data_IF_671777750932
#
_entry.id   IF_671777750932
#
_cell.length_a   1.000
_cell.length_b   1.000
_cell.length_c   1.000
_cell.angle_alpha   90.00
_cell.angle_beta   90.00
_cell.angle_gamma   90.00
#
_symmetry.space_group_name_H-M   'P 1'
#
loop_
_entity.id
_entity.type
_entity.pdbx_description
1 polymer ?
#
# COMPACT_ATOMS: atom_id res chain seq x y z
N UNK A 1 -24.14 87.92 11.86
CA UNK A 1 -23.26 88.12 10.22
C UNK A 1 -22.48 86.01 10.51
N UNK A 2 -22.80 85.33 9.72
CA UNK A 2 -22.28 83.96 10.30
C UNK A 2 -23.21 82.41 10.59
N UNK A 3 -23.83 81.74 9.46
CA UNK A 3 -24.40 80.59 9.63
C UNK A 3 -23.14 79.35 9.48
N UNK A 4 -23.17 78.39 10.69
CA UNK A 4 -22.99 77.13 10.28
C UNK A 4 -23.42 76.25 10.65
N UNK A 5 -23.49 75.05 9.80
CA UNK A 5 -24.76 73.78 9.73
C UNK A 5 -23.60 72.99 9.65
N UNK A 6 -23.71 71.79 10.96
CA UNK A 6 -23.19 70.60 10.71
C UNK A 6 -23.96 69.53 10.35
N UNK A 7 -23.41 68.91 9.26
CA UNK A 7 -24.11 68.12 8.67
C UNK A 7 -23.71 66.39 9.27
N UNK A 8 -25.05 65.64 9.07
CA UNK A 8 -25.11 64.26 9.04
C UNK A 8 -24.26 63.92 8.12
N UNK A 9 -23.66 62.32 8.82
CA UNK A 9 -22.30 60.90 8.13
C UNK A 9 -22.81 59.92 9.01
N UNK A 10 -23.96 59.49 8.04
CA UNK A 10 -24.07 58.22 8.65
C UNK A 10 -22.93 57.02 8.14
N UNK A 11 -21.96 56.60 8.30
CA UNK A 11 -20.94 55.62 7.80
C UNK A 11 -21.47 54.05 7.63
N UNK A 12 -22.08 53.27 7.00
CA UNK A 12 -22.15 51.81 6.18
C UNK A 12 -21.45 51.09 6.60
N UNK A 13 -20.71 50.51 7.69
CA UNK A 13 -19.85 49.42 7.51
C UNK A 13 -20.49 48.21 6.79
N UNK A 14 -19.61 48.03 5.18
CA UNK A 14 -19.91 47.06 4.13
C UNK A 14 -18.70 46.07 5.09
N UNK A 15 -19.27 45.02 5.57
CA UNK A 15 -17.96 43.66 5.74
C UNK A 15 -18.84 42.86 4.44
N UNK A 16 -17.47 43.12 4.06
CA UNK A 16 -17.43 41.97 2.53
C UNK A 16 -16.73 40.45 3.53
N UNK A 17 -18.03 39.36 3.21
CA UNK A 17 -17.81 38.29 3.51
C UNK A 17 -16.79 37.70 2.36
N UNK A 18 -15.67 37.80 2.50
CA UNK A 18 -14.54 36.78 1.80
C UNK A 18 -14.99 35.64 1.95
N UNK A 19 -15.86 34.75 1.03
CA UNK A 19 -16.09 32.96 1.22
C UNK A 19 -14.77 32.48 1.17
N UNK A 20 -14.27 31.84 1.56
CA UNK A 20 -12.52 31.14 1.34
C UNK A 20 -13.05 30.08 0.62
N UNK A 21 -13.08 30.04 -0.42
CA UNK A 21 -12.95 29.23 -1.30
C UNK A 21 -12.06 27.80 -0.71
N UNK A 22 -12.72 26.64 -0.72
CA UNK A 22 -11.52 25.58 -0.29
C UNK A 22 -10.18 25.05 -1.50
N UNK A 23 -9.18 25.22 -0.56
CA UNK A 23 -8.10 25.21 -1.45
C UNK A 23 -8.63 23.70 -2.56
N UNK A 24 -8.25 23.94 -3.66
CA UNK A 24 -7.91 23.29 -5.16
C UNK A 24 -6.98 22.51 -4.94
N UNK A 25 -7.39 21.25 -4.32
CA UNK A 25 -6.54 19.67 -3.85
C UNK A 25 -6.19 19.85 -5.61
N UNK A 26 -4.67 19.91 -5.56
CA UNK A 26 -4.17 19.50 -6.29
C UNK A 26 -4.05 17.75 -6.85
N UNK A 27 -4.68 18.27 -8.35
CA UNK A 27 -5.00 16.40 -8.37
C UNK A 27 -4.13 15.72 -9.32
N UNK A 28 -2.68 15.84 -8.68
CA UNK A 28 -1.25 15.49 -8.98
C UNK A 28 -1.08 14.23 -8.26
N UNK A 29 -0.10 13.89 -8.98
CA UNK A 29 1.29 11.86 -7.75
C UNK A 29 1.68 13.07 -7.62
N UNK A 30 1.86 12.40 -5.72
CA UNK A 30 3.36 12.80 -5.47
C UNK A 30 3.97 11.70 -5.91
N UNK A 31 5.41 12.35 -6.33
CA UNK A 31 6.13 11.45 -6.62
C UNK A 31 7.25 11.18 -5.18
N UNK A 32 7.10 9.91 -5.02
CA UNK A 32 8.19 9.76 -3.56
C UNK A 32 9.69 9.24 -4.00
N UNK A 33 10.75 9.77 -3.28
CA UNK A 33 12.26 9.23 -3.24
C UNK A 33 12.76 9.58 -2.45
N UNK A 34 12.49 9.08 -0.93
CA UNK A 34 12.42 9.39 0.41
C UNK A 34 11.65 8.87 1.08
N UNK A 35 11.71 9.37 2.52
CA UNK A 35 10.77 9.42 3.09
C UNK A 35 9.62 10.10 3.18
N UNK A 36 8.27 9.50 2.99
CA UNK A 36 6.89 10.38 3.02
C UNK A 36 6.53 10.43 4.71
N UNK A 37 6.39 11.67 4.36
CA UNK A 37 5.79 12.32 5.52
C UNK A 37 4.46 11.75 6.00
N UNK A 38 3.88 11.93 7.21
CA UNK A 38 2.01 11.78 7.65
C UNK A 38 1.17 12.60 6.66
N UNK A 39 0.51 12.53 6.34
CA UNK A 39 -0.30 13.22 5.55
C UNK A 39 -1.44 12.59 4.48
N UNK A 40 -2.28 13.41 3.81
CA UNK A 40 -3.26 12.72 2.72
C UNK A 40 -2.25 12.81 1.23
N UNK A 41 -2.45 12.39 0.33
CA UNK A 41 -1.77 12.27 -1.24
C UNK A 41 -2.81 11.59 -1.57
N UNK A 42 -3.27 12.37 -2.99
CA UNK A 42 -4.01 12.11 -4.29
C UNK A 42 -3.19 10.49 -4.27
N UNK A 43 -2.38 10.74 -5.18
CA UNK A 43 -1.85 9.34 -5.61
C UNK A 43 -0.17 9.54 -5.01
N UNK A 44 -0.25 8.11 -4.53
CA UNK A 44 1.71 8.12 -4.87
C UNK A 44 2.38 7.42 -5.76
N UNK A 45 3.42 7.94 -6.10
CA UNK A 45 4.46 7.10 -7.55
C UNK A 45 5.59 7.20 -6.80
N UNK A 46 6.20 5.85 -6.60
CA UNK A 46 7.55 5.43 -6.80
C UNK A 46 7.77 4.95 -7.75
N UNK A 47 9.40 6.06 -8.56
CA UNK A 47 9.80 5.96 -9.91
C UNK A 47 10.78 4.79 -9.97
N UNK A 48 11.17 4.61 -10.95
CA UNK A 48 12.89 3.53 -11.18
C UNK A 48 13.66 3.59 -10.14
N UNK A 49 14.00 2.13 -9.61
CA UNK A 49 14.68 2.30 -8.68
C UNK A 49 15.35 3.26 -7.14
N UNK A 50 13.61 3.80 -7.15
CA UNK A 50 13.65 4.74 -6.14
C UNK A 50 13.30 4.17 -5.02
N UNK A 51 12.91 4.32 -3.63
CA UNK A 51 12.73 3.86 -2.51
C UNK A 51 11.45 5.10 -1.90
N UNK A 52 10.72 4.14 -1.22
CA UNK A 52 9.74 5.27 -0.64
C UNK A 52 9.67 4.95 0.52
N UNK A 53 9.91 5.61 2.21
CA UNK A 53 9.51 5.01 3.58
C UNK A 53 8.48 5.80 4.25
N UNK A 54 7.30 5.25 4.69
CA UNK A 54 6.65 6.10 6.10
C UNK A 54 6.14 5.14 7.04
N UNK A 55 6.50 5.73 8.19
CA UNK A 55 6.00 4.83 9.50
C UNK A 55 4.02 4.80 9.52
N UNK A 56 3.77 6.09 8.63
CA UNK A 56 2.44 6.23 9.00
C UNK A 56 2.20 7.62 10.02
N UNK A 57 0.48 7.95 10.35
CA UNK A 57 -0.44 7.87 9.37
C UNK A 57 -0.36 7.97 8.06
N UNK A 58 -0.36 7.47 6.93
CA UNK A 58 -0.63 8.12 5.01
C UNK A 58 -1.97 7.85 4.71
N UNK A 59 -2.83 8.75 4.40
CA UNK A 59 -3.96 8.31 3.12
C UNK A 59 -3.38 8.93 1.58
N UNK A 60 -3.94 7.96 0.86
CA UNK A 60 -3.50 7.53 -0.25
C UNK A 60 -4.76 7.78 -0.85
N UNK A 61 -5.63 8.36 -1.56
CA UNK A 61 -6.39 8.38 -2.31
C UNK A 61 -6.61 7.34 -3.51
N UNK A 62 -5.77 7.78 -4.35
CA UNK A 62 -6.15 7.35 -5.96
C UNK A 62 -5.35 6.12 -5.83
N UNK A 63 -4.61 6.02 -5.40
CA UNK A 63 -3.31 4.60 -5.12
C UNK A 63 -2.02 4.52 -5.03
N UNK A 64 -1.59 3.13 -4.89
CA UNK A 64 0.02 3.28 -4.64
C UNK A 64 0.59 3.24 -6.06
N UNK A 65 1.74 3.34 -7.34
CA UNK A 65 2.21 3.09 -8.17
C UNK A 65 3.49 2.85 -7.87
N UNK A 66 4.20 1.70 -7.95
CA UNK A 66 5.21 0.81 -7.54
C UNK A 66 6.46 0.68 -9.39
N UNK A 67 7.16 1.45 -9.44
CA UNK A 67 7.73 1.00 -10.59
C UNK A 67 9.47 -0.12 -10.99
N UNK A 68 10.02 0.14 -11.66
CA UNK A 68 10.79 -1.22 -11.69
C UNK A 68 12.04 -0.81 -10.61
N UNK A 69 12.13 -1.85 -10.06
CA UNK A 69 13.25 -1.97 -9.08
C UNK A 69 12.87 -0.96 -7.74
N UNK A 70 11.57 0.04 -7.62
CA UNK A 70 11.07 0.79 -7.07
C UNK A 70 10.83 -0.40 -5.64
N UNK A 71 11.50 0.28 -4.65
CA UNK A 71 10.83 -0.23 -3.25
C UNK A 71 9.98 0.90 -2.23
N UNK A 72 8.84 0.37 -2.04
CA UNK A 72 7.78 1.14 -0.81
C UNK A 72 7.91 -0.11 0.32
N UNK A 73 7.95 0.90 1.39
CA UNK A 73 7.88 0.64 2.88
C UNK A 73 6.62 1.20 3.81
N UNK A 74 5.99 0.68 4.13
CA UNK A 74 4.40 1.19 5.20
C UNK A 74 4.10 0.65 6.12
N UNK A 75 4.76 1.27 7.55
CA UNK A 75 4.85 0.23 8.53
C UNK A 75 5.90 -0.67 8.80
N UNK A 76 5.81 -1.35 9.82
CA UNK A 76 6.59 -2.61 10.15
C UNK A 76 6.15 -3.66 11.00
N UNK A 77 6.67 -4.45 11.14
CA UNK A 77 6.04 -5.85 12.00
C UNK A 77 6.50 -5.56 13.28
N UNK A 78 7.24 -4.83 14.26
CA UNK A 78 7.30 -4.37 15.26
C UNK A 78 6.28 -3.41 15.60
N UNK A 79 5.68 -2.88 15.17
CA UNK A 79 4.45 -1.51 15.11
C UNK A 79 2.91 -2.45 14.66
N UNK A 80 2.06 -1.94 15.41
CA UNK A 80 1.00 -2.31 15.65
C UNK A 80 -0.33 -1.78 15.66
N UNK A 81 0.21 -0.33 15.26
CA UNK A 81 -0.21 0.82 15.43
C UNK A 81 -0.82 0.96 13.81
N UNK A 82 -2.00 1.70 13.57
CA UNK A 82 -2.09 1.71 12.17
C UNK A 82 -1.89 2.84 11.33
N UNK A 83 -1.27 2.45 10.02
CA UNK A 83 0.05 3.03 9.26
C UNK A 83 -0.53 3.81 8.50
N UNK A 84 -2.27 3.73 7.71
CA UNK A 84 -2.51 4.56 6.54
C UNK A 84 -3.63 3.53 6.22
N UNK A 85 -3.92 4.04 4.88
CA UNK A 85 -5.20 3.64 3.93
C UNK A 85 -4.86 3.66 2.59
N UNK A 86 -5.12 2.86 1.68
CA UNK A 86 -4.41 3.39 0.42
C UNK A 86 -5.95 2.90 -0.37
N UNK A 87 -6.49 3.51 -1.17
CA UNK A 87 -7.72 3.63 -1.69
C UNK A 87 -7.62 3.23 -2.79
N UNK A 88 -7.26 3.70 -3.92
CA UNK A 88 -7.17 2.87 -5.23
C UNK A 88 -6.16 1.75 -5.18
N UNK A 89 -5.96 0.94 -4.80
CA UNK A 89 -5.13 0.11 -4.50
C UNK A 89 -3.52 0.22 -5.01
N UNK A 90 -3.03 -1.15 -5.27
CA UNK A 90 -1.53 -0.97 -5.23
C UNK A 90 -1.37 -1.35 -6.41
N UNK A 91 -0.23 -1.05 -7.13
CA UNK A 91 -0.14 -0.98 -8.59
C UNK A 91 1.63 -1.19 -8.62
N UNK A 92 2.63 -2.33 -8.61
CA UNK A 92 3.80 -2.32 -8.94
C UNK A 92 4.07 -3.31 -9.94
N UNK A 93 5.15 -2.84 -10.64
CA UNK A 93 5.66 -3.48 -11.85
C UNK A 93 7.03 -3.83 -11.52
N UNK A 94 7.30 -4.82 -11.67
CA UNK A 94 9.23 -5.32 -11.33
C UNK A 94 9.64 -4.58 -10.00
N UNK A 95 9.03 -4.48 -8.95
CA UNK A 95 9.19 -3.54 -7.53
C UNK A 95 10.34 -4.27 -7.09
N UNK A 96 11.54 -3.87 -6.48
CA UNK A 96 12.28 -4.50 -5.70
C UNK A 96 11.84 -4.58 -4.25
N UNK A 97 10.43 -4.29 -3.77
CA UNK A 97 10.11 -4.55 -2.20
C UNK A 97 9.36 -4.04 -2.58
N UNK A 98 8.29 -4.34 -2.19
CA UNK A 98 6.54 -4.17 -1.29
C UNK A 98 6.09 -4.46 0.05
N UNK A 99 6.41 -3.43 0.79
CA UNK A 99 6.39 -3.88 2.04
C UNK A 99 5.11 -2.82 2.56
N UNK A 100 4.03 -3.78 3.24
CA UNK A 100 3.21 -3.04 3.60
C UNK A 100 2.17 -4.09 5.08
N UNK A 101 1.98 -3.07 5.98
CA UNK A 101 1.72 -3.69 7.33
C UNK A 101 1.11 -2.84 8.23
N UNK A 102 -0.30 -3.54 8.37
CA UNK A 102 -1.38 -2.60 9.76
C UNK A 102 -2.10 -1.94 8.69
N UNK A 103 -2.26 -1.64 6.96
CA UNK A 103 -2.83 -0.58 6.63
C UNK A 103 -4.12 -1.37 5.87
N UNK A 104 -5.25 -0.29 5.59
CA UNK A 104 -6.36 -0.50 5.03
C UNK A 104 -5.93 -0.23 3.40
N UNK A 105 -6.65 -0.91 3.16
CA UNK A 105 -5.79 -1.59 1.55
C UNK A 105 -7.38 -1.00 1.18
N UNK A 106 -8.48 -0.15 0.38
CA UNK A 106 -9.74 -0.28 -0.14
C UNK A 106 -9.50 -0.75 -1.63
N UNK A 107 -9.14 -0.88 -2.55
CA UNK A 107 -8.72 -1.60 -3.82
C UNK A 107 -8.27 -2.75 -3.29
N UNK A 108 -7.34 -3.82 -4.77
CA UNK A 108 -7.03 -4.69 -4.52
C UNK A 108 -4.75 -4.62 -4.42
N UNK A 109 -4.28 -5.26 -4.37
CA UNK A 109 -3.05 -5.41 -4.74
C UNK A 109 -2.81 -6.15 -5.93
N UNK A 110 -1.70 -5.15 -6.84
CA UNK A 110 -1.31 -5.98 -8.20
C UNK A 110 -0.14 -5.88 -8.17
N UNK A 111 1.01 -7.09 -7.92
CA UNK A 111 1.88 -6.73 -8.52
C UNK A 111 3.00 -8.21 -9.40
N UNK A 112 3.35 -7.70 -10.33
CA UNK A 112 4.01 -8.16 -11.49
C UNK A 112 5.83 -8.11 -11.50
N UNK A 113 6.29 -9.21 -11.35
CA UNK A 113 7.41 -9.12 -11.71
C UNK A 113 8.30 -9.00 -10.28
N UNK A 114 9.66 -9.18 -10.42
CA UNK A 114 10.57 -8.45 -9.20
C UNK A 114 11.88 -8.26 -9.87
N UNK A 115 12.57 -7.27 -9.05
CA UNK A 115 14.26 -7.09 -9.82
C UNK A 115 15.11 -7.80 -9.62
N UNK A 116 14.63 -9.12 -8.66
CA UNK A 116 15.77 -10.17 -7.99
C UNK A 116 16.05 -10.14 -6.62
N UNK A 117 16.73 -11.05 -6.16
CA UNK A 117 16.48 -11.52 -4.64
C UNK A 117 17.75 -10.31 -3.65
N UNK A 118 18.80 -9.59 -4.94
CA UNK A 118 19.61 -8.55 -4.19
C UNK A 118 19.66 -7.42 -5.15
N UNK A 119 19.71 -6.54 -4.11
CA UNK A 119 19.49 -5.14 -4.83
C UNK A 119 18.72 -4.32 -3.84
N UNK A 120 18.13 -3.27 -4.35
CA UNK A 120 17.73 -2.06 -3.55
C UNK A 120 17.93 -1.26 -2.07
N UNK A 121 17.02 -0.43 -1.93
CA UNK A 121 17.82 -0.03 -0.66
C UNK A 121 18.56 -0.41 0.44
N UNK A 122 18.16 -2.01 0.55
CA UNK A 122 18.37 -2.81 1.68
C UNK A 122 19.33 -4.31 1.51
N UNK A 123 20.15 -4.04 0.25
CA UNK A 123 20.64 -5.23 -0.27
C UNK A 123 19.85 -6.58 -0.73
N UNK A 124 18.82 -6.58 -0.13
CA UNK A 124 17.96 -7.43 -0.53
C UNK A 124 16.29 -7.39 -0.38
N UNK A 125 15.90 -8.26 -1.22
CA UNK A 125 14.54 -7.98 -1.80
C UNK A 125 13.30 -8.82 -1.12
N UNK A 126 12.47 -8.27 -0.48
CA UNK A 126 11.37 -8.45 0.08
C UNK A 126 9.98 -7.85 -0.10
N UNK A 127 9.25 -8.43 -0.12
CA UNK A 127 7.42 -8.29 -0.31
C UNK A 127 6.95 -8.94 1.19
N UNK A 128 6.90 -7.75 1.86
CA UNK A 128 5.83 -7.99 3.11
C UNK A 128 4.56 -7.41 3.74
N UNK A 129 3.22 -8.40 2.84
CA UNK A 129 2.26 -8.15 2.78
C UNK A 129 1.80 -8.47 4.32
N UNK A 130 1.60 -7.93 5.36
CA UNK A 130 1.22 -8.18 6.62
C UNK A 130 -0.05 -7.81 7.47
N UNK A 131 -0.78 -8.42 7.88
CA UNK A 131 -1.48 -7.62 8.91
C UNK A 131 -2.68 -6.59 8.31
N UNK A 132 -2.89 -6.35 6.87
CA UNK A 132 -3.59 -5.63 6.14
C UNK A 132 -5.36 -6.07 6.23
N UNK A 133 -5.67 -5.18 6.24
CA UNK A 133 -7.37 -5.04 5.50
C UNK A 133 -7.10 -4.80 4.26
N UNK A 134 -7.78 -5.74 3.45
CA UNK A 134 -7.81 -5.89 1.66
C UNK A 134 -9.23 -5.81 1.53
N UNK A 135 -10.24 -4.97 1.04
CA UNK A 135 -11.09 -5.00 0.39
C UNK A 135 -11.34 -5.55 -1.35
N UNK A 136 -10.53 -5.41 -1.48
CA UNK A 136 -10.09 -6.00 -3.16
C UNK A 136 -9.60 -7.42 -3.03
N UNK A 137 -9.16 -7.93 -4.07
CA UNK A 137 -8.20 -9.34 -3.84
C UNK A 137 -6.86 -9.00 -4.35
N UNK A 138 -5.86 -9.95 -3.83
CA UNK A 138 -4.42 -9.59 -4.02
C UNK A 138 -4.07 -10.40 -5.34
N UNK A 139 -2.98 -10.26 -6.26
CA UNK A 139 -2.50 -11.11 -7.45
C UNK A 139 -1.25 -10.54 -7.34
N UNK A 140 -0.45 -11.49 -7.15
CA UNK A 140 1.38 -11.14 -7.05
C UNK A 140 1.65 -12.42 -8.14
N UNK A 141 2.06 -12.37 -8.62
CA UNK A 141 2.68 -13.10 -9.96
C UNK A 141 3.88 -12.88 -10.62
N UNK A 142 4.82 -13.67 -10.90
CA UNK A 142 6.06 -13.67 -11.45
C UNK A 142 6.94 -12.66 -10.09
N UNK A 143 7.09 -12.47 -9.41
CA UNK A 143 7.60 -12.06 -8.18
C UNK A 143 9.02 -12.66 -8.46
N UNK A 144 10.05 -12.05 -8.80
CA UNK A 144 11.37 -12.76 -8.60
C UNK A 144 12.58 -11.88 -7.06
N UNK A 145 12.41 -12.40 -5.90
CA UNK A 145 13.03 -11.66 -4.78
C UNK A 145 13.69 -12.53 -3.90
N UNK A 146 13.91 -12.31 -3.00
CA UNK A 146 14.46 -12.76 -1.64
C UNK A 146 13.47 -13.83 -0.55
N UNK A 147 12.38 -13.05 -0.45
CA UNK A 147 11.55 -13.65 0.36
C UNK A 147 9.87 -13.04 0.22
N UNK A 148 9.24 -13.82 0.30
CA UNK A 148 7.43 -13.25 0.08
C UNK A 148 6.51 -13.54 1.18
N UNK A 149 6.02 -12.62 1.76
CA UNK A 149 5.71 -13.25 3.18
C UNK A 149 4.08 -12.11 2.89
N UNK A 150 2.71 -13.05 2.41
CA UNK A 150 1.45 -12.75 2.36
C UNK A 150 0.82 -13.25 3.72
N UNK A 151 1.04 -12.39 5.00
CA UNK A 151 0.63 -12.81 6.21
C UNK A 151 -0.51 -12.29 6.84
N UNK A 152 -1.66 -12.84 7.66
CA UNK A 152 -2.45 -12.24 8.62
C UNK A 152 -3.11 -11.07 8.32
N UNK A 153 -3.21 -11.19 6.90
CA UNK A 153 -4.44 -9.98 6.00
C UNK A 153 -6.04 -10.61 6.28
N UNK A 154 -6.52 -9.77 6.13
CA UNK A 154 -8.50 -9.92 5.81
C UNK A 154 -8.46 -9.29 4.38
N UNK A 155 -8.85 -10.58 3.77
CA UNK A 155 -8.89 -10.20 2.01
C UNK A 155 -10.09 -10.67 1.66
N UNK A 156 -11.35 -9.69 1.14
CA UNK A 156 -12.49 -9.93 1.16
C UNK A 156 -12.97 -10.57 -0.28
N UNK A 157 -11.75 -10.19 -1.13
CA UNK A 157 -11.49 -10.41 -2.41
C UNK A 157 -10.44 -12.22 -2.66
N UNK A 158 -10.77 -12.60 -4.07
CA UNK A 158 -9.77 -13.64 -4.64
C UNK A 158 -8.09 -13.22 -4.39
N UNK A 159 -7.46 -14.32 -3.63
CA UNK A 159 -6.41 -14.16 -3.92
C UNK A 159 -5.37 -15.20 -4.82
N UNK A 160 -4.21 -14.70 -5.79
CA UNK A 160 -4.05 -15.17 -6.48
C UNK A 160 -2.36 -15.24 -6.51
N UNK A 161 -1.75 -16.19 -6.31
CA UNK A 161 -0.03 -15.85 -5.87
C UNK A 161 0.63 -16.88 -6.49
N UNK A 162 1.42 -16.68 -7.87
CA UNK A 162 1.72 -17.13 -8.83
C UNK A 162 3.21 -17.05 -9.21
N UNK A 163 3.71 -18.29 -10.02
CA UNK A 163 4.86 -18.06 -10.88
C UNK A 163 6.26 -17.42 -10.06
N UNK A 164 6.24 -17.21 -8.60
CA UNK A 164 7.07 -16.00 -7.66
C UNK A 164 8.13 -17.30 -7.33
N UNK A 165 8.97 -16.90 -7.77
CA UNK A 165 10.36 -17.50 -7.64
C UNK A 165 11.68 -16.53 -6.60
N UNK A 166 11.93 -17.41 -5.38
CA UNK A 166 12.18 -16.53 -3.82
C UNK A 166 13.81 -17.52 -4.17
N UNK A 167 14.87 -16.65 -3.59
CA UNK A 167 15.98 -17.12 -3.34
C UNK A 167 16.29 -17.80 -1.59
N UNK A 168 15.38 -17.68 -1.07
CA UNK A 168 15.09 -18.09 0.03
C UNK A 168 14.35 -19.55 0.07
N UNK A 169 14.58 -20.69 0.30
CA UNK A 169 14.45 -22.22 0.21
C UNK A 169 13.19 -22.03 1.07
N UNK A 170 13.06 -21.26 2.44
CA UNK A 170 11.71 -20.95 2.74
C UNK A 170 10.71 -20.02 2.47
N UNK A 171 11.09 -19.07 1.57
CA UNK A 171 10.71 -17.60 1.26
C UNK A 171 9.25 -17.73 0.89
N UNK A 172 8.43 -18.53 0.84
CA UNK A 172 7.09 -18.23 -0.04
C UNK A 172 6.06 -18.49 0.93
N UNK A 173 5.77 -17.62 2.11
CA UNK A 173 5.05 -17.77 3.00
C UNK A 173 3.90 -17.08 3.47
N UNK A 174 3.26 -18.44 2.74
CA UNK A 174 1.45 -17.68 2.21
C UNK A 174 0.31 -18.36 3.68
N UNK A 175 0.56 -17.66 4.79
CA UNK A 175 -0.17 -18.20 5.89
C UNK A 175 -1.07 -17.25 6.75
N UNK A 176 -1.47 -17.26 7.76
CA UNK A 176 -2.61 -17.30 8.83
C UNK A 176 -3.49 -15.73 7.94
N UNK A 177 -4.15 -16.14 6.77
CA UNK A 177 -5.03 -14.85 6.47
C UNK A 177 -6.30 -15.38 6.44
N UNK A 178 -7.41 -14.49 6.69
CA UNK A 178 -8.81 -14.85 6.52
C UNK A 178 -9.66 -14.33 5.29
N UNK A 179 -9.40 -15.01 3.86
CA UNK A 179 -9.91 -14.83 2.96
C UNK A 179 -11.38 -15.37 2.47
N UNK A 180 -12.06 -14.07 2.14
CA UNK A 180 -13.53 -14.07 1.80
C UNK A 180 -13.75 -14.45 0.56
N UNK A 181 -12.44 -14.99 -0.73
CA UNK A 181 -12.84 -15.35 -1.72
C UNK A 181 -11.99 -16.94 -1.87
N UNK A 182 -11.46 -16.91 -3.12
CA UNK A 182 -10.39 -18.08 -3.63
C UNK A 182 -9.59 -17.80 -2.97
N UNK A 183 -8.62 -18.71 -2.68
CA UNK A 183 -6.87 -18.82 -2.80
C UNK A 183 -6.19 -19.81 -3.63
N UNK A 184 -5.70 -19.08 -4.88
CA UNK A 184 -5.10 -20.03 -5.74
C UNK A 184 -3.63 -20.10 -5.99
N UNK A 185 -2.88 -20.80 -5.95
CA UNK A 185 -1.30 -20.75 -6.11
C UNK A 185 -0.57 -21.66 -7.07
N UNK A 186 0.28 -21.82 -8.05
CA UNK A 186 0.77 -22.43 -8.93
C UNK A 186 2.19 -21.79 -9.53
N UNK A 187 2.94 -22.42 -9.91
CA UNK A 187 4.10 -22.39 -10.05
C UNK A 187 5.40 -21.59 -9.38
N UNK A 188 4.81 -21.15 -8.17
CA UNK A 188 5.69 -20.87 -7.03
C UNK A 188 6.88 -21.92 -6.41
N UNK A 189 8.45 -20.65 -6.63
CA UNK A 189 9.73 -22.02 -6.21
C UNK A 189 9.94 -20.87 -5.09
N UNK A 190 10.02 -21.48 -3.61
CA UNK A 190 9.85 -22.65 -3.21
C UNK A 190 8.03 -22.80 -3.29
N UNK A 191 7.47 -24.36 -3.15
CA UNK A 191 6.07 -23.91 -2.72
C UNK A 191 5.45 -23.15 -1.68
N UNK A 192 4.48 -22.84 -1.60
CA UNK A 192 4.07 -21.96 -0.18
C UNK A 192 3.88 -23.03 1.29
N UNK A 193 4.46 -22.43 2.29
CA UNK A 193 4.69 -23.27 3.56
C UNK A 193 4.77 -22.25 4.35
N UNK A 194 4.60 -22.79 5.68
CA UNK A 194 5.00 -22.34 6.77
C UNK A 194 5.87 -22.00 7.48
N UNK A 195 6.68 -21.75 6.77
CA UNK A 195 8.30 -21.68 6.90
C UNK A 195 8.60 -20.99 8.66
N UNK A 196 8.96 -20.16 8.81
CA UNK A 196 9.50 -19.56 10.11
C UNK A 196 8.90 -18.50 10.69
N UNK A 197 7.38 -17.85 10.22
CA UNK A 197 7.03 -17.09 10.37
C UNK A 197 5.88 -17.83 11.80
N UNK A 198 6.10 -19.12 11.69
CA UNK A 198 5.27 -19.58 12.82
C UNK A 198 3.51 -19.65 12.60
N UNK A 199 3.36 -19.76 11.13
CA UNK A 199 1.91 -19.10 11.08
C UNK A 199 0.76 -20.59 11.16
N UNK A 200 -0.22 -20.03 10.61
CA UNK A 200 -1.06 -21.14 10.85
C UNK A 200 -1.76 -21.37 9.29
N UNK A 201 -2.65 -22.01 9.17
CA UNK A 201 -3.09 -22.49 8.01
C UNK A 201 -4.23 -21.49 7.67
N UNK A 202 -4.61 -20.69 6.27
CA UNK A 202 -5.24 -19.91 5.80
C UNK A 202 -6.84 -20.22 5.77
N UNK A 203 -7.64 -19.60 6.67
CA UNK A 203 -9.57 -19.57 6.45
C UNK A 203 -9.45 -19.06 5.08
N UNK A 204 -10.44 -19.31 4.52
CA UNK A 204 -10.53 -20.08 3.05
C UNK A 204 -12.17 -19.98 2.76
N UNK A 205 -13.19 -18.84 2.42
CA UNK A 205 -14.80 -19.08 2.28
C UNK A 205 -14.77 -19.71 0.54
N UNK A 206 -13.84 -19.66 0.12
CA UNK A 206 -14.07 -20.04 -1.31
C UNK A 206 -12.69 -21.07 -1.34
N UNK A 207 -12.51 -21.62 -2.48
CA UNK A 207 -11.51 -22.36 -3.33
C UNK A 207 -9.98 -22.35 -2.70
N UNK A 208 -9.33 -23.30 -2.06
CA UNK A 208 -8.11 -23.73 -2.25
C UNK A 208 -7.56 -24.61 -3.36
N UNK A 209 -6.77 -23.85 -4.15
CA UNK A 209 -6.40 -24.84 -5.60
C UNK A 209 -4.97 -24.35 -5.40
N UNK A 210 -4.09 -25.37 -6.29
CA UNK A 210 -2.31 -25.85 -6.79
C UNK A 210 -2.17 -25.74 -5.20
N UNK A 211 -0.94 -25.35 -5.58
CA UNK A 211 0.05 -25.28 -4.09
C UNK A 211 0.05 -24.91 -2.86
N UNK A 212 -1.40 -24.41 -2.94
CA UNK A 212 -2.15 -23.43 -1.16
C UNK A 212 -3.02 -24.73 -0.75
N UNK A 213 -2.80 -25.62 -1.59
CA UNK A 213 -4.47 -26.59 -0.54
C UNK A 213 -4.22 -27.18 1.04
N UNK A 214 -2.52 -27.13 1.42
CA UNK A 214 -2.41 -27.49 3.06
C UNK A 214 -1.71 -26.19 3.37
N UNK A 215 -1.70 -24.94 2.95
CA UNK A 215 -1.26 -23.91 3.62
C UNK A 215 -2.39 -22.57 3.65
#
# INVERSE_FOLDING_TARGET
MRKFATLFGLSTIVIALVAAAPPAEAAGATVCNGPLAPGTYHRVVVPDGAFCFSDGPVSIRAGLWISWGGTFVLGSDEDTSATGTIGGGVHASDPASVQIHQARINGGIRISGGSGPFGGPFDVTFNAIEDNVIHGGATVTGYDGFWFGFIRNHVSGTVRLSDNTLADPDGNEYVTNVIHGSLMCWGNAPAPQVGDSEGSPNEVSGAKTGQCTNV
#
